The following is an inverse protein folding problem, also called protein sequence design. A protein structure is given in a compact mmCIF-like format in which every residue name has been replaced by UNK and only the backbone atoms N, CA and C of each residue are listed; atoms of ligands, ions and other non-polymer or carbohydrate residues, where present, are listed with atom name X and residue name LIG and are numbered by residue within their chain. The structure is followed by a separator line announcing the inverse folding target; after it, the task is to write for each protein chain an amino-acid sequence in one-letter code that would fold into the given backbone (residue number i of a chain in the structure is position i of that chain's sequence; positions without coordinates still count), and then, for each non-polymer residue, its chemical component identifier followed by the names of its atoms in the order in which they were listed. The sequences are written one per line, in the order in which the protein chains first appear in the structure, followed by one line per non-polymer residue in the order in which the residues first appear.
data_IF_098472851900
#
_entry.id   IF_098472851900
#
_cell.length_a   1.000
_cell.length_b   1.000
_cell.length_c   1.000
_cell.angle_alpha   90.00
_cell.angle_beta   90.00
_cell.angle_gamma   90.00
#
_symmetry.space_group_name_H-M   'P 1'
#
loop_
_entity.id
_entity.type
_entity.pdbx_description
1 polymer ?
#
# COMPACT_ATOMS: atom_id res chain seq x y z
N UNK A 1 -56.44 18.89 -65.76
CA UNK A 1 -56.50 20.25 -65.08
C UNK A 1 -55.75 19.20 -63.81
N UNK A 2 -55.20 19.53 -62.93
CA UNK A 2 -53.80 20.57 -63.19
C UNK A 2 -52.44 19.84 -63.18
N UNK A 3 -51.55 20.89 -63.79
CA UNK A 3 -50.31 20.33 -63.62
C UNK A 3 -49.63 21.97 -62.66
N UNK A 4 -49.19 20.95 -62.04
CA UNK A 4 -48.13 22.07 -61.24
C UNK A 4 -46.05 21.52 -60.42
N UNK A 5 -45.71 22.33 -61.29
CA UNK A 5 -44.48 22.20 -61.34
C UNK A 5 -44.09 22.89 -59.39
N UNK A 6 -42.80 22.00 -59.48
CA UNK A 6 -41.74 23.00 -59.06
C UNK A 6 -40.73 22.13 -58.43
N UNK A 7 -39.41 22.01 -59.40
CA UNK A 7 -38.26 22.80 -58.84
C UNK A 7 -37.59 22.05 -57.18
N UNK A 8 -36.54 21.88 -57.89
CA UNK A 8 -34.98 22.04 -57.28
C UNK A 8 -35.00 22.77 -55.86
N UNK A 9 -33.66 21.54 -54.83
CA UNK A 9 -32.51 21.90 -54.38
C UNK A 9 -32.21 20.74 -53.51
N UNK A 10 -30.81 20.71 -54.12
CA UNK A 10 -29.70 19.39 -53.23
C UNK A 10 -28.91 20.54 -52.17
N UNK A 11 -29.42 19.86 -51.22
CA UNK A 11 -28.11 20.40 -49.96
C UNK A 11 -27.91 19.18 -49.45
N UNK A 12 -26.61 19.06 -49.47
CA UNK A 12 -25.70 17.82 -48.71
C UNK A 12 -25.57 18.70 -47.21
N UNK A 13 -25.90 18.13 -46.05
CA UNK A 13 -25.33 18.78 -44.76
C UNK A 13 -24.82 17.35 -44.32
N UNK A 14 -23.26 17.60 -44.03
CA UNK A 14 -22.77 16.52 -43.89
C UNK A 14 -23.12 16.24 -41.89
N UNK A 15 -22.57 14.72 -41.83
CA UNK A 15 -22.95 13.89 -40.59
C UNK A 15 -22.01 15.54 -39.47
N UNK A 16 -23.04 15.95 -38.65
CA UNK A 16 -22.11 16.72 -37.15
C UNK A 16 -22.12 15.55 -36.55
N UNK A 17 -21.14 14.79 -36.55
CA UNK A 17 -20.90 13.72 -35.18
C UNK A 17 -20.42 15.54 -34.06
N UNK A 18 -21.62 15.60 -33.16
CA UNK A 18 -20.78 15.95 -32.06
C UNK A 18 -19.90 15.25 -31.88
N UNK A 19 -18.45 16.03 -31.59
CA UNK A 19 -17.05 15.32 -30.70
C UNK A 19 -17.43 15.91 -29.31
N UNK A 20 -17.82 14.82 -28.75
CA UNK A 20 -17.79 14.76 -27.35
C UNK A 20 -16.74 15.44 -27.04
N UNK A 21 -16.60 16.27 -26.52
CA UNK A 21 -15.64 17.45 -25.82
C UNK A 21 -14.99 16.55 -24.63
N UNK A 22 -14.01 15.70 -24.72
CA UNK A 22 -13.25 15.39 -23.17
C UNK A 22 -12.32 16.37 -22.75
N UNK A 23 -13.99 17.12 -21.75
CA UNK A 23 -13.31 17.55 -20.39
C UNK A 23 -14.00 17.06 -19.15
N UNK A 24 -13.10 16.45 -18.67
CA UNK A 24 -13.30 15.58 -17.80
C UNK A 24 -11.75 16.26 -17.11
N UNK A 25 -11.32 17.28 -16.92
CA UNK A 25 -9.57 17.42 -16.14
C UNK A 25 -10.19 17.35 -14.66
N UNK A 26 -10.40 15.77 -14.29
CA UNK A 26 -10.28 15.39 -12.77
C UNK A 26 -9.33 15.34 -12.05
N UNK A 27 -9.53 16.67 -11.14
CA UNK A 27 -8.42 17.26 -10.83
C UNK A 27 -8.28 15.98 -9.48
N UNK A 28 -6.23 15.52 -9.32
CA UNK A 28 -6.20 14.44 -8.47
C UNK A 28 -5.68 15.02 -7.41
N UNK A 29 -5.37 14.40 -6.19
CA UNK A 29 -4.90 15.11 -4.85
C UNK A 29 -3.47 16.16 -5.13
N UNK A 30 -3.02 15.45 -5.85
CA UNK A 30 -1.63 15.85 -6.02
C UNK A 30 -2.08 17.03 -6.95
N UNK A 31 -2.72 17.20 -7.73
CA UNK A 31 -3.13 18.44 -8.24
C UNK A 31 -3.43 19.96 -7.34
N UNK A 32 -4.68 19.24 -6.33
CA UNK A 32 -4.95 20.00 -5.44
C UNK A 32 -3.72 20.52 -4.54
N UNK A 33 -3.13 19.58 -4.10
CA UNK A 33 -2.03 20.11 -3.19
C UNK A 33 -0.71 20.96 -4.26
N UNK A 34 -0.33 20.74 -5.25
CA UNK A 34 -0.12 21.53 -6.24
C UNK A 34 -0.39 22.89 -6.69
N UNK A 35 -1.67 22.75 -6.76
CA UNK A 35 -2.58 24.16 -6.46
C UNK A 35 -2.44 25.46 -5.24
N UNK A 36 -2.18 24.18 -3.78
CA UNK A 36 -1.87 24.90 -3.05
C UNK A 36 -3.67 24.76 -2.37
N UNK A 37 -4.20 23.54 -2.10
CA UNK A 37 -4.99 23.27 -1.28
C UNK A 37 -4.44 23.17 -0.11
N UNK A 38 -5.77 23.12 0.73
CA UNK A 38 -5.51 23.12 2.70
C UNK A 38 -5.25 21.66 2.67
N UNK A 39 -4.59 21.05 3.06
CA UNK A 39 -3.85 19.71 3.51
C UNK A 39 -4.82 19.50 4.70
N UNK A 40 -5.58 18.24 5.09
CA UNK A 40 -5.74 17.21 6.53
C UNK A 40 -5.17 16.14 6.62
N UNK A 41 -4.35 15.70 7.65
CA UNK A 41 -3.48 14.83 7.88
C UNK A 41 -3.99 14.03 8.64
N UNK A 42 -5.89 13.73 8.23
CA UNK A 42 -6.47 12.28 8.71
C UNK A 42 -6.19 11.40 7.87
N UNK A 43 -6.90 10.06 7.80
CA UNK A 43 -7.43 8.77 7.11
C UNK A 43 -8.48 8.56 6.24
N UNK A 44 -8.50 9.14 4.94
CA UNK A 44 -7.49 9.22 4.06
C UNK A 44 -6.91 10.81 4.21
N UNK A 45 -6.60 10.91 3.33
CA UNK A 45 -5.56 12.42 3.69
C UNK A 45 -6.28 12.80 2.71
N UNK A 46 -7.03 14.56 2.84
CA UNK A 46 -7.71 15.11 2.52
C UNK A 46 -6.96 17.14 1.77
N UNK A 47 -7.12 16.62 0.61
CA UNK A 47 -6.65 18.18 0.07
C UNK A 47 -7.91 18.57 -0.14
N UNK A 48 -8.12 20.32 0.44
CA UNK A 48 -9.78 21.10 0.18
C UNK A 48 -8.86 21.89 -1.09
N UNK A 49 -9.58 21.92 -1.60
CA UNK A 49 -9.48 23.04 -2.79
C UNK A 49 -10.75 24.05 -3.30
N UNK A 50 -10.72 24.93 -3.09
CA UNK A 50 -12.37 25.58 -3.28
C UNK A 50 -13.51 24.72 -2.35
N UNK A 51 -14.13 24.06 -2.73
CA UNK A 51 -15.96 23.62 -2.20
C UNK A 51 -15.23 22.38 -2.57
N UNK A 52 -14.05 21.57 -3.14
CA UNK A 52 -14.01 20.35 -3.69
C UNK A 52 -12.90 19.66 -2.34
N UNK A 53 -13.12 18.07 -2.05
CA UNK A 53 -12.71 17.88 -1.27
C UNK A 53 -11.63 16.32 -2.35
N UNK A 54 -10.34 16.02 -2.44
CA UNK A 54 -9.87 15.18 -3.19
C UNK A 54 -8.98 14.61 -1.93
N UNK A 55 -9.15 13.31 -2.18
CA UNK A 55 -8.71 12.19 -1.02
C UNK A 55 -6.80 11.69 -1.84
N UNK A 56 -6.18 11.72 -1.36
CA UNK A 56 -5.08 10.39 -1.02
C UNK A 56 -5.69 9.05 -1.03
N UNK A 57 -5.50 8.46 -1.69
CA UNK A 57 -6.11 6.93 -1.63
C UNK A 57 -4.73 5.98 -1.52
N UNK A 58 -3.75 6.89 -1.07
CA UNK A 58 -2.26 5.80 -0.65
C UNK A 58 -2.44 5.74 0.55
N UNK A 59 -1.96 4.34 0.55
CA UNK A 59 -1.81 3.44 2.22
C UNK A 59 -1.30 4.37 3.22
N UNK A 60 -1.53 4.42 3.90
CA UNK A 60 -0.58 5.39 5.38
C UNK A 60 0.25 4.63 5.88
N UNK A 61 1.40 4.94 5.73
CA UNK A 61 2.93 4.10 6.00
C UNK A 61 3.79 4.85 7.06
N UNK A 62 4.16 4.08 7.85
CA UNK A 62 5.29 4.59 8.79
C UNK A 62 5.72 3.82 9.72
N UNK A 63 7.11 4.38 10.25
CA UNK A 63 7.57 3.36 11.76
C UNK A 63 7.10 3.72 12.79
N UNK A 64 6.64 1.95 13.00
CA UNK A 64 5.95 2.09 14.75
C UNK A 64 7.27 1.27 15.50
N UNK A 65 6.98 1.78 16.94
CA UNK A 65 7.12 0.81 17.99
C UNK A 65 6.09 -0.42 18.48
N UNK A 66 6.55 -1.61 18.49
CA UNK A 66 5.63 -2.71 18.85
C UNK A 66 6.61 -3.44 19.71
N UNK A 67 6.97 -3.08 20.82
CA UNK A 67 7.60 -3.11 22.30
C UNK A 67 9.24 -3.57 21.76
N UNK A 68 9.88 -4.84 21.40
CA UNK A 68 11.09 -5.28 21.30
C UNK A 68 11.71 -4.73 20.32
N UNK A 69 11.00 -4.14 18.94
CA UNK A 69 11.20 -3.34 17.84
C UNK A 69 10.86 -2.41 17.25
N UNK A 70 11.41 -1.93 16.55
CA UNK A 70 10.96 -0.87 15.21
C UNK A 70 10.20 -1.24 14.02
N UNK A 71 9.43 -1.12 13.39
CA UNK A 71 9.00 -2.13 12.41
C UNK A 71 8.29 -0.79 11.13
N UNK A 72 8.33 -1.17 9.86
CA UNK A 72 7.80 -0.76 8.83
C UNK A 72 5.66 -1.16 8.87
N UNK A 73 5.07 -0.15 9.40
CA UNK A 73 3.91 -0.38 8.86
C UNK A 73 2.81 0.42 7.95
N UNK A 74 2.20 -0.24 7.32
CA UNK A 74 1.40 0.39 6.43
C UNK A 74 -0.28 -0.58 6.24
N UNK A 75 -0.89 0.82 5.97
CA UNK A 75 -2.57 -0.13 6.24
C UNK A 75 -3.11 0.55 5.14
N UNK A 76 -4.03 -0.37 4.61
CA UNK A 76 -5.19 0.30 3.29
C UNK A 76 -5.87 1.82 4.08
N UNK A 77 -6.33 2.16 2.94
CA UNK A 77 -7.35 3.86 3.23
C UNK A 77 -8.67 2.75 3.54
N UNK A 78 -9.03 3.65 4.40
CA UNK A 78 -10.67 3.48 5.09
C UNK A 78 -10.51 2.92 6.55
N UNK A 79 -11.58 2.21 6.96
CA UNK A 79 -12.03 1.91 8.18
C UNK A 79 -11.82 0.68 8.82
N UNK A 80 -11.45 -0.29 8.01
CA UNK A 80 -10.95 -2.29 7.97
C UNK A 80 -12.39 -2.75 8.72
N UNK A 81 -12.78 -3.94 8.75
CA UNK A 81 -11.64 -4.72 9.37
C UNK A 81 -10.76 -5.23 8.37
N UNK A 82 -9.29 -5.13 7.72
CA UNK A 82 -8.69 -5.69 6.70
C UNK A 82 -8.22 -7.43 7.17
N UNK A 83 -7.86 -8.05 6.54
CA UNK A 83 -6.79 -8.96 7.11
C UNK A 83 -5.24 -8.29 7.03
N UNK A 84 -4.45 -9.22 8.20
CA UNK A 84 -3.23 -9.18 8.70
C UNK A 84 -1.88 -9.55 8.03
N UNK A 85 -0.87 -8.89 7.83
CA UNK A 85 0.53 -9.72 7.16
C UNK A 85 1.25 -9.06 7.95
N UNK A 86 2.39 -10.07 8.89
CA UNK A 86 3.47 -10.12 9.79
C UNK A 86 4.29 -10.11 8.30
N UNK A 87 4.92 -8.83 7.45
CA UNK A 87 6.07 -9.05 6.46
C UNK A 87 7.87 -9.31 7.10
N UNK A 88 8.66 -10.26 6.72
CA UNK A 88 9.90 -10.89 6.82
C UNK A 88 10.78 -10.26 5.81
N UNK A 89 11.25 -9.25 6.16
CA UNK A 89 12.88 -9.04 5.25
C UNK A 89 13.06 -9.54 4.51
N UNK A 90 13.60 -9.87 3.60
CA UNK A 90 15.14 -10.23 2.59
C UNK A 90 16.23 -10.35 3.38
N UNK A 91 17.36 -11.26 2.83
CA UNK A 91 19.12 -10.90 2.93
C UNK A 91 19.28 -9.66 3.42
N UNK A 92 19.03 -8.27 2.98
CA UNK A 92 19.21 -7.32 3.03
C UNK A 92 18.78 -6.11 3.90
N UNK A 93 17.99 -6.78 4.54
CA UNK A 93 17.10 -6.20 5.84
C UNK A 93 16.01 -5.48 5.65
N UNK A 94 16.15 -4.55 6.43
CA UNK A 94 14.27 -3.79 6.27
C UNK A 94 14.62 -1.96 5.44
N UNK A 95 14.69 -2.80 3.86
CA UNK A 95 14.78 -1.51 3.00
C UNK A 95 13.99 -0.92 2.27
N UNK A 96 14.25 -0.19 1.22
CA UNK A 96 13.06 0.68 0.46
C UNK A 96 12.10 -0.31 -0.26
N UNK A 97 12.80 -1.52 -0.66
CA UNK A 97 11.68 -2.68 -1.64
C UNK A 97 11.14 -3.26 -0.59
N UNK A 98 11.35 -3.82 0.53
CA UNK A 98 10.24 -4.53 1.99
C UNK A 98 9.31 -3.36 1.74
N UNK A 99 9.98 -1.91 2.14
CA UNK A 99 8.46 -0.96 2.14
C UNK A 99 8.07 -0.72 1.35
N UNK A 100 8.24 -1.14 0.17
CA UNK A 100 7.54 -0.94 -1.42
C UNK A 100 6.29 -2.43 -1.32
N UNK A 101 6.62 -3.55 -0.84
CA UNK A 101 5.93 -4.63 -0.53
C UNK A 101 4.98 -4.11 -0.05
N UNK A 102 5.46 -3.40 1.37
CA UNK A 102 4.23 -3.93 2.51
C UNK A 102 3.22 -2.52 2.14
N UNK A 103 3.98 -1.70 1.20
CA UNK A 103 2.60 -0.47 0.74
C UNK A 103 2.32 -1.50 -0.57
N UNK A 104 2.76 -1.93 -1.46
CA UNK A 104 1.54 -2.51 -2.27
C UNK A 104 0.52 -3.77 -1.37
N UNK A 105 1.04 -4.88 -0.72
CA UNK A 105 0.00 -5.73 -0.03
C UNK A 105 -0.66 -4.69 0.72
N UNK A 106 -0.78 -3.31 1.18
CA UNK A 106 -1.54 -2.33 1.65
C UNK A 106 -2.43 -1.99 0.75
N UNK A 107 -2.26 -1.41 -0.51
CA UNK A 107 -3.21 -0.87 -1.43
C UNK A 107 -4.02 -2.26 -1.92
N UNK A 108 -3.99 -3.64 -1.89
CA UNK A 108 -4.20 -4.83 -1.93
C UNK A 108 -5.47 -4.91 -0.74
N UNK A 109 -5.58 -4.29 0.53
CA UNK A 109 -6.69 -4.41 1.67
C UNK A 109 -5.75 -5.07 2.99
N UNK A 110 -4.86 -5.49 3.04
CA UNK A 110 -4.15 -5.76 3.71
C UNK A 110 -3.48 -4.49 4.68
N UNK A 111 -3.38 -5.18 6.40
CA UNK A 111 -3.02 -4.52 7.04
C UNK A 111 -1.53 -5.01 7.38
N UNK A 112 0.35 -4.20 7.25
CA UNK A 112 1.08 -5.21 6.93
C UNK A 112 2.27 -4.50 7.98
N UNK A 113 2.72 -5.36 9.11
CA UNK A 113 3.84 -4.94 10.02
C UNK A 113 5.14 -5.98 8.98
N UNK A 114 5.93 -4.95 8.81
CA UNK A 114 7.49 -5.20 8.51
C UNK A 114 8.20 -5.19 9.52
N UNK A 115 8.52 -6.81 9.73
CA UNK A 115 9.21 -6.56 11.16
C UNK A 115 11.13 -6.19 10.80
N UNK A 116 11.77 -5.93 11.64
CA UNK A 116 12.95 -5.81 11.64
C UNK A 116 13.75 -6.80 12.31
N UNK A 117 14.28 -7.73 11.92
CA UNK A 117 15.05 -9.10 12.48
C UNK A 117 16.75 -8.54 12.98
N UNK A 118 17.46 -7.49 11.85
CA UNK A 118 18.54 -7.44 12.02
C UNK A 118 18.84 -5.78 12.56
N UNK A 119 17.72 -5.54 13.18
CA UNK A 119 17.95 -4.20 14.58
C UNK A 119 18.62 -3.09 14.05
N UNK A 120 18.26 -3.00 12.52
CA UNK A 120 18.66 -1.66 12.09
C UNK A 120 19.56 -1.21 10.79
N UNK A 121 19.83 -2.88 10.83
CA UNK A 121 21.29 -3.08 10.03
C UNK A 121 20.63 -3.31 8.76
N UNK A 122 21.12 -2.73 7.50
CA UNK A 122 21.33 -3.35 5.86
C UNK A 122 22.36 -3.36 5.22
N UNK A 123 22.29 -4.05 3.97
CA UNK A 123 23.72 -4.18 3.20
C UNK A 123 23.15 -4.09 1.85
N UNK A 124 24.16 -4.24 0.87
CA UNK A 124 23.86 -4.64 -0.46
C UNK A 124 25.55 -5.52 -1.35
N UNK A 125 26.38 -5.96 -0.08
CA UNK A 125 26.81 -6.87 0.02
C UNK A 125 26.98 -8.60 0.73
N UNK A 126 27.08 -9.66 -0.44
CA UNK A 126 26.37 -10.77 -0.24
C UNK A 126 27.25 -11.15 1.27
N UNK A 127 28.50 -11.30 1.14
CA UNK A 127 29.13 -11.32 2.58
C UNK A 127 28.28 -11.15 3.64
N UNK A 128 27.92 -9.86 3.56
CA UNK A 128 27.64 -9.09 5.16
C UNK A 128 25.89 -9.69 5.28
N UNK A 129 25.21 -9.97 4.01
CA UNK A 129 24.29 -10.69 4.01
C UNK A 129 24.20 -11.87 4.66
N UNK A 130 25.28 -12.95 4.37
CA UNK A 130 25.42 -14.33 5.11
C UNK A 130 25.44 -14.12 6.39
N UNK A 131 26.19 -13.37 7.18
CA UNK A 131 26.82 -12.87 8.01
C UNK A 131 25.51 -12.39 8.99
N UNK A 132 24.59 -11.69 8.61
CA UNK A 132 23.40 -10.91 9.09
C UNK A 132 22.45 -12.12 9.33
N UNK A 133 21.79 -12.71 8.19
CA UNK A 133 21.34 -14.28 8.20
C UNK A 133 21.87 -15.32 9.07
N UNK A 134 22.98 -14.84 9.09
CA UNK A 134 23.81 -16.30 10.32
C UNK A 134 23.72 -15.90 11.79
N UNK A 135 24.00 -14.76 11.94
CA UNK A 135 23.49 -13.79 13.56
C UNK A 135 22.22 -14.43 14.14
N UNK A 136 21.23 -14.09 12.53
CA UNK A 136 19.74 -14.52 12.97
C UNK A 136 19.55 -15.81 13.58
N UNK A 137 20.10 -16.79 12.83
CA UNK A 137 20.00 -17.87 13.20
C UNK A 137 20.76 -18.71 14.47
N UNK A 138 21.66 -18.04 14.96
CA UNK A 138 22.13 -18.51 15.63
C UNK A 138 21.16 -17.77 17.23
N UNK A 139 20.75 -17.15 16.74
CA UNK A 139 19.75 -16.24 18.32
C UNK A 139 18.23 -16.37 17.44
N UNK A 140 17.80 -17.66 17.75
CA UNK A 140 16.37 -17.81 16.88
C UNK A 140 15.42 -17.39 17.85
N UNK A 141 15.60 -17.58 19.28
CA UNK A 141 14.14 -17.52 20.34
C UNK A 141 14.41 -15.54 20.09
N UNK A 142 14.89 -14.49 20.06
CA UNK A 142 15.03 -13.55 20.14
C UNK A 142 14.11 -12.98 18.76
N UNK A 143 14.44 -13.89 17.68
CA UNK A 143 13.98 -13.92 16.37
C UNK A 143 12.44 -14.14 16.65
N UNK A 144 11.91 -14.94 17.26
CA UNK A 144 10.54 -15.45 17.45
C UNK A 144 10.03 -14.51 17.99
N UNK A 145 10.86 -14.08 19.37
CA UNK A 145 9.94 -12.96 20.40
C UNK A 145 9.64 -11.26 19.63
N UNK A 146 10.63 -11.62 18.61
CA UNK A 146 10.11 -9.96 17.22
C UNK A 146 9.24 -10.71 16.91
N UNK A 147 9.09 -11.58 16.45
CA UNK A 147 7.98 -11.94 15.09
C UNK A 147 6.67 -12.18 16.03
N UNK A 148 6.25 -12.92 17.14
CA UNK A 148 5.50 -12.94 17.73
C UNK A 148 4.99 -11.42 18.17
N UNK A 149 5.25 -10.79 18.85
CA UNK A 149 5.20 -9.36 19.35
C UNK A 149 4.79 -8.17 18.34
N UNK A 150 5.00 -8.66 16.75
CA UNK A 150 4.61 -8.00 15.87
C UNK A 150 2.89 -8.35 15.77
N UNK A 151 2.96 -9.50 15.38
CA UNK A 151 2.12 -10.33 15.43
C UNK A 151 1.21 -10.16 16.43
N UNK A 152 1.52 -9.94 17.57
CA UNK A 152 0.38 -9.56 18.92
C UNK A 152 0.33 -8.22 19.02
N UNK A 153 0.91 -6.96 18.32
CA UNK A 153 1.00 -5.88 17.96
C UNK A 153 -0.14 -5.48 16.65
N UNK A 154 -0.26 -6.29 15.71
CA UNK A 154 -1.23 -5.94 14.96
C UNK A 154 -2.46 -6.49 15.04
N UNK A 155 -2.72 -8.10 16.04
CA UNK A 155 -3.78 -7.95 16.19
C UNK A 155 -4.91 -7.28 16.91
N UNK A 156 -3.86 -5.84 17.88
CA UNK A 156 -4.80 -5.27 18.47
C UNK A 156 -5.23 -4.03 17.98
N UNK A 157 -4.89 -4.09 16.68
CA UNK A 157 -5.21 -2.69 16.06
C UNK A 157 -6.40 -2.38 15.47
N UNK A 158 -7.09 -1.51 15.47
CA UNK A 158 -8.65 -1.34 15.08
C UNK A 158 -9.05 -1.69 14.09
N UNK A 159 -8.09 -1.39 12.81
CA UNK A 159 -8.53 -1.80 11.67
C UNK A 159 -7.99 -3.29 11.08
N UNK A 160 -7.82 -4.25 12.28
CA UNK A 160 -6.94 -5.31 11.97
C UNK A 160 -8.84 -6.72 11.76
N UNK A 161 -8.71 -7.69 11.11
CA UNK A 161 -9.63 -8.84 11.66
C UNK A 161 -9.89 -9.47 12.60
N UNK A 162 -10.47 -10.12 13.28
CA UNK A 162 -10.23 -11.34 14.40
C UNK A 162 -9.25 -12.33 13.74
N UNK A 163 -8.46 -12.90 14.75
CA UNK A 163 -7.96 -14.20 14.35
C UNK A 163 -7.10 -13.99 12.30
N UNK A 164 -7.02 -12.84 12.44
CA UNK A 164 -6.48 -13.06 10.44
C UNK A 164 -5.32 -12.84 10.31
N UNK A 165 -4.23 -12.69 11.41
CA UNK A 165 -2.92 -12.81 11.38
C UNK A 165 -1.92 -13.67 10.48
N UNK A 166 -1.64 -13.29 9.19
CA UNK A 166 -0.80 -14.36 8.68
C UNK A 166 0.80 -13.64 8.35
N UNK A 167 1.84 -14.50 8.11
CA UNK A 167 3.41 -14.54 7.72
C UNK A 167 3.49 -14.46 6.68
N UNK A 168 4.28 -13.52 5.80
CA UNK A 168 4.62 -13.97 4.34
C UNK A 168 6.17 -13.62 4.56
N UNK A 169 7.08 -14.54 4.04
CA UNK A 169 8.85 -13.80 4.04
C UNK A 169 8.87 -13.41 2.34
N UNK A 170 10.20 -12.58 2.58
CA UNK A 170 10.67 -12.63 1.14
C UNK A 170 11.78 -13.43 1.12
N UNK A 171 12.66 -14.40 -0.01
CA UNK A 171 13.98 -14.98 0.08
C UNK A 171 14.67 -15.39 1.44
N UNK A 172 14.94 -14.96 2.49
CA UNK A 172 15.34 -15.20 3.72
C UNK A 172 14.14 -15.24 4.87
N UNK A 173 13.63 -14.75 4.54
CA UNK A 173 11.45 -14.31 5.50
C UNK A 173 11.59 -16.10 4.76
N UNK A 174 11.27 -16.30 3.78
CA UNK A 174 10.34 -17.56 3.34
C UNK A 174 11.51 -18.58 4.31
N UNK A 175 12.17 -18.90 4.89
CA UNK A 175 12.60 -19.83 5.41
C UNK A 175 11.78 -19.85 7.15
N UNK A 176 11.51 -18.74 7.26
CA UNK A 176 10.25 -18.57 8.37
C UNK A 176 9.41 -18.81 8.28
N UNK A 177 8.26 -19.02 7.21
CA UNK A 177 7.17 -19.84 6.83
C UNK A 177 7.25 -21.02 7.36
N UNK A 178 7.74 -21.80 7.08
CA UNK A 178 8.14 -22.93 7.49
C UNK A 178 8.31 -23.37 8.96
N UNK A 179 9.36 -22.57 9.72
CA UNK A 179 9.26 -22.26 11.25
C UNK A 179 7.87 -22.15 12.06
N UNK A 180 7.29 -21.19 11.43
CA UNK A 180 6.24 -20.83 11.99
C UNK A 180 4.67 -21.42 11.75
N UNK A 181 4.93 -22.31 10.88
CA UNK A 181 4.22 -23.59 10.61
C UNK A 181 4.16 -24.54 12.08
N UNK A 182 5.34 -25.04 12.11
CA UNK A 182 5.72 -26.09 13.28
C UNK A 182 5.65 -24.91 14.94
N UNK A 183 4.39 -23.81 14.79
CA UNK A 183 4.05 -23.20 16.19
C UNK A 183 2.88 -23.04 16.39
N UNK A 184 2.07 -23.64 15.26
CA UNK A 184 0.33 -23.99 15.40
C UNK A 184 0.07 -25.24 15.84
#
# INVERSE_FOLDING_TARGET
MKKSLLLLALLLTACSSSVEEETSDDLTYEDCRTAGGEVFFHEPHECHLFDDIYYDDKPTAKFVDYGPATGYYASPVGGGPYQAIVLIHGQSGLQKDIWAQARGLAKEGNVVLAVDLYKGEKTTTQEREQEMAAAVREDLDSAFDNIEAAAKWLSLQYNVEKESVRFLGESFGDEWDQRLEQLK
#
